data_IF_681181677198
#
_entry.id   IF_681181677198
#
_cell.length_a   1.000
_cell.length_b   1.000
_cell.length_c   1.000
_cell.angle_alpha   90.00
_cell.angle_beta   90.00
_cell.angle_gamma   90.00
#
_symmetry.space_group_name_H-M   'P 1'
#
loop_
_entity.id
_entity.type
_entity.pdbx_description
1 polymer ?
#
# COMPACT_ATOMS: atom_id res chain seq x y z
N UNK A 1 22.29 -3.36 16.73
CA UNK A 1 20.98 -4.20 16.58
C UNK A 1 20.63 -3.95 15.54
N UNK A 2 20.35 -4.53 14.20
CA UNK A 2 20.15 -4.28 13.15
C UNK A 2 18.33 -4.06 13.29
N UNK A 3 17.62 -3.50 12.62
CA UNK A 3 16.43 -3.08 12.40
C UNK A 3 15.59 -3.09 11.56
N UNK A 4 14.55 -4.17 11.39
CA UNK A 4 13.73 -4.02 9.80
C UNK A 4 12.57 -3.66 10.10
N UNK A 5 11.99 -3.22 9.21
CA UNK A 5 10.40 -2.49 9.46
C UNK A 5 9.72 -3.07 8.88
N UNK A 6 8.57 -3.42 8.86
CA UNK A 6 7.51 -4.08 7.82
C UNK A 6 6.22 -3.26 8.34
N UNK A 7 5.49 -2.87 7.44
CA UNK A 7 4.16 -2.17 7.12
C UNK A 7 3.04 -2.78 7.10
N UNK A 8 3.00 -4.55 6.70
CA UNK A 8 2.01 -5.87 6.94
C UNK A 8 2.81 -6.51 7.98
N UNK A 9 1.80 -7.38 8.25
CA UNK A 9 2.20 -8.81 9.21
C UNK A 9 2.51 -10.14 8.28
N UNK A 10 1.65 -9.63 6.98
CA UNK A 10 2.82 -11.56 6.34
C UNK A 10 4.19 -11.01 5.70
N UNK A 11 4.72 -9.87 5.15
CA UNK A 11 6.15 -9.65 5.38
C UNK A 11 6.67 -10.17 6.78
N UNK A 12 6.48 -9.81 7.41
CA UNK A 12 6.94 -9.52 8.91
C UNK A 12 7.06 -10.99 9.35
N UNK A 13 6.13 -11.88 9.42
CA UNK A 13 5.67 -13.29 9.65
C UNK A 13 6.96 -14.12 9.30
N UNK A 14 6.64 -14.14 7.26
CA UNK A 14 7.65 -14.84 6.65
C UNK A 14 9.38 -14.36 7.26
N UNK A 15 9.27 -13.31 7.63
CA UNK A 15 11.09 -12.54 8.10
C UNK A 15 11.11 -12.94 9.35
N UNK A 16 10.43 -13.33 10.27
CA UNK A 16 10.29 -14.34 11.67
C UNK A 16 10.52 -15.40 11.40
N UNK A 17 9.72 -16.32 10.56
CA UNK A 17 10.26 -17.75 10.18
C UNK A 17 11.12 -17.96 9.54
N UNK A 18 11.90 -16.97 8.45
CA UNK A 18 13.04 -17.05 8.07
C UNK A 18 14.67 -17.35 9.59
N UNK A 19 14.40 -16.02 10.45
CA UNK A 19 15.54 -15.90 11.27
C UNK A 19 15.26 -17.39 12.25
N UNK A 20 14.23 -17.72 12.19
CA UNK A 20 13.96 -18.89 13.14
C UNK A 20 14.73 -20.12 12.91
N UNK A 21 14.34 -20.14 11.43
CA UNK A 21 15.23 -21.53 10.65
C UNK A 21 16.30 -21.76 10.74
N UNK A 22 16.76 -19.87 10.71
CA UNK A 22 18.44 -19.95 10.48
C UNK A 22 19.04 -19.94 11.62
N UNK A 23 18.42 -20.23 12.86
CA UNK A 23 18.49 -20.37 13.95
C UNK A 23 19.46 -18.67 14.96
N UNK A 24 18.59 -17.78 13.97
CA UNK A 24 19.14 -16.27 14.10
C UNK A 24 18.42 -15.49 15.28
N UNK A 25 19.09 -15.55 16.50
CA UNK A 25 18.16 -14.36 17.72
C UNK A 25 17.53 -13.08 17.24
N UNK A 26 16.58 -13.17 17.80
CA UNK A 26 15.87 -11.50 16.93
C UNK A 26 14.60 -10.92 18.39
N UNK A 27 14.33 -10.02 18.31
CA UNK A 27 13.46 -9.36 18.95
C UNK A 27 12.47 -8.79 18.63
N UNK A 28 11.21 -9.09 18.27
CA UNK A 28 10.16 -8.47 17.91
C UNK A 28 9.59 -7.09 18.56
N UNK A 29 9.54 -6.23 18.21
CA UNK A 29 9.02 -4.50 18.65
C UNK A 29 8.32 -4.02 18.47
N UNK A 30 7.19 -4.33 19.08
CA UNK A 30 5.38 -4.36 18.29
C UNK A 30 5.43 -2.37 18.67
N UNK A 31 5.84 -1.33 18.26
CA UNK A 31 5.76 0.06 17.93
C UNK A 31 4.17 0.05 18.02
N UNK A 32 3.21 1.01 18.06
CA UNK A 32 1.43 1.20 17.95
C UNK A 32 1.17 1.35 16.48
N UNK A 33 2.26 1.27 15.62
CA UNK A 33 1.92 1.84 14.18
C UNK A 33 2.87 1.21 13.02
N UNK A 34 3.87 0.74 13.80
CA UNK A 34 4.97 -0.52 12.88
C UNK A 34 5.53 -1.49 13.38
N UNK A 35 5.32 -2.51 12.64
CA UNK A 35 6.22 -3.72 13.03
C UNK A 35 7.64 -3.90 12.70
N UNK A 36 8.73 -4.16 13.95
CA UNK A 36 10.08 -3.91 13.53
C UNK A 36 10.51 -5.32 14.17
N UNK A 37 11.45 -5.76 13.81
CA UNK A 37 12.25 -7.11 14.31
C UNK A 37 13.45 -6.67 14.38
N UNK A 38 13.94 -6.71 15.31
CA UNK A 38 15.52 -6.36 15.62
C UNK A 38 16.73 -7.59 15.71
N UNK A 39 17.54 -7.49 15.14
CA UNK A 39 19.19 -8.74 14.91
C UNK A 39 19.85 -8.06 15.35
N UNK A 40 20.96 -8.99 16.16
CA UNK A 40 22.22 -8.47 16.42
C UNK A 40 23.02 -8.46 15.19
N UNK A 41 23.86 -7.26 15.00
CA UNK A 41 24.89 -7.15 14.63
C UNK A 41 26.32 -7.92 14.32
N UNK A 42 26.25 -8.65 15.43
CA UNK A 42 27.76 -9.58 15.69
C UNK A 42 27.65 -10.66 15.10
N UNK A 43 26.80 -11.16 13.82
CA UNK A 43 26.41 -11.75 12.90
C UNK A 43 27.98 -12.05 12.16
N UNK A 44 27.80 -13.62 11.57
CA UNK A 44 28.73 -13.59 10.33
C UNK A 44 28.10 -13.13 9.41
N UNK A 45 28.99 -11.90 8.52
CA UNK A 45 28.89 -11.19 6.91
C UNK A 45 27.74 -11.93 5.98
N UNK A 46 28.50 -13.30 6.25
CA UNK A 46 27.64 -14.00 4.88
C UNK A 46 26.01 -13.73 5.33
N UNK A 47 26.23 -14.14 6.74
CA UNK A 47 24.70 -14.64 7.20
C UNK A 47 23.86 -13.14 6.78
N UNK A 48 24.28 -12.07 7.62
CA UNK A 48 24.10 -10.49 7.57
C UNK A 48 23.49 -10.47 6.16
N UNK A 49 24.71 -10.57 4.89
CA UNK A 49 24.02 -10.54 3.50
C UNK A 49 22.55 -11.51 3.04
N UNK A 50 22.74 -12.27 3.83
CA UNK A 50 21.59 -13.19 3.41
C UNK A 50 20.22 -12.67 4.10
N UNK A 51 20.33 -12.04 5.32
CA UNK A 51 19.11 -11.62 5.71
C UNK A 51 18.58 -10.24 5.41
N UNK A 52 19.46 -9.64 4.51
CA UNK A 52 19.65 -8.22 3.69
C UNK A 52 18.77 -8.68 2.30
N UNK A 53 19.45 -9.27 2.00
CA UNK A 53 18.77 -10.10 0.72
C UNK A 53 17.08 -10.91 0.97
N UNK A 54 16.94 -11.39 1.94
CA UNK A 54 16.26 -11.99 1.98
C UNK A 54 14.97 -10.52 2.79
N UNK A 55 15.32 -9.89 3.48
CA UNK A 55 14.79 -8.83 3.94
C UNK A 55 13.80 -7.78 2.47
N UNK A 56 15.03 -7.96 1.77
CA UNK A 56 14.58 -7.23 0.63
C UNK A 56 13.39 -7.53 -0.58
N UNK A 57 13.62 -8.87 -0.13
CA UNK A 57 12.41 -9.95 -1.36
C UNK A 57 10.95 -9.98 -0.46
N UNK A 58 11.50 -9.74 1.17
CA UNK A 58 9.99 -9.19 1.89
C UNK A 58 9.43 -8.13 1.33
N UNK A 59 10.08 -7.10 1.02
CA UNK A 59 9.78 -5.49 0.57
C UNK A 59 8.85 -5.26 -0.88
N UNK A 60 9.66 -6.37 -1.82
CA UNK A 60 8.73 -6.41 -2.91
C UNK A 60 7.67 -6.91 -2.20
N UNK A 61 7.39 -8.36 -1.59
CA UNK A 61 6.32 -9.25 -1.42
C UNK A 61 5.37 -7.91 -0.81
N UNK A 62 5.70 -7.35 0.61
CA UNK A 62 4.87 -6.18 1.02
C UNK A 62 4.60 -4.98 -0.10
N UNK A 63 5.28 -4.51 -1.02
CA UNK A 63 4.86 -3.87 -2.38
C UNK A 63 3.83 -4.75 -3.12
N UNK A 64 3.95 -5.98 -3.39
CA UNK A 64 3.02 -6.80 -4.12
C UNK A 64 1.73 -7.09 -3.25
N UNK A 65 2.06 -6.91 -2.06
CA UNK A 65 0.64 -7.20 -1.40
C UNK A 65 -0.15 -6.08 -1.51
N UNK A 66 0.57 -4.82 -1.27
CA UNK A 66 -0.21 -3.46 -1.48
C UNK A 66 -0.92 -3.22 -2.69
N UNK A 67 0.23 -4.11 -4.07
CA UNK A 67 -0.74 -3.76 -5.22
C UNK A 67 -1.48 -4.81 -5.56
N UNK A 68 -1.45 -5.37 -4.89
CA UNK A 68 -2.50 -7.09 -5.28
C UNK A 68 -3.63 -6.29 -4.05
N UNK A 69 -3.69 -6.04 -2.69
CA UNK A 69 -4.81 -5.16 -2.68
C UNK A 69 -5.11 -4.03 -3.33
N UNK A 70 -4.36 -3.64 -4.37
CA UNK A 70 -4.72 -2.27 -5.32
C UNK A 70 -4.65 -3.05 -6.54
N UNK A 71 -4.83 -4.63 -6.64
CA UNK A 71 -4.55 -5.48 -8.03
C UNK A 71 -5.22 -6.39 -8.20
N UNK A 72 -6.28 -6.98 -7.58
CA UNK A 72 -7.31 -7.78 -8.28
C UNK A 72 -8.45 -7.13 -8.12
N UNK A 73 -8.96 -6.09 -9.15
CA UNK A 73 -10.10 -5.47 -9.46
C UNK A 73 -10.83 -5.31 -7.76
N UNK A 74 -10.14 -4.84 -7.13
CA UNK A 74 -10.86 -4.10 -5.62
C UNK A 74 -10.29 -2.96 -5.49
N UNK A 75 -10.93 -2.24 -5.67
CA UNK A 75 -10.55 -0.53 -5.35
C UNK A 75 -10.93 -0.59 -3.83
N UNK A 76 -9.79 -0.47 -2.82
CA UNK A 76 -10.44 -0.65 -1.46
C UNK A 76 -10.07 0.85 -0.96
N UNK A 77 -11.38 1.61 -1.20
CA UNK A 77 -11.26 2.96 -1.47
C UNK A 77 -10.83 3.41 -2.43
N UNK A 78 -11.55 4.27 -3.50
CA UNK A 78 -10.89 5.26 -3.88
C UNK A 78 -11.58 6.45 -3.32
N UNK A 79 -10.15 6.91 -2.54
CA UNK A 79 -11.04 8.75 -2.13
C UNK A 79 -10.17 9.06 -4.06
N UNK A 80 -11.40 9.30 -4.14
CA UNK A 80 -11.40 10.14 -5.90
C UNK A 80 -11.21 11.35 -5.70
N UNK A 81 -9.73 11.84 -5.55
CA UNK A 81 -9.81 13.40 -5.66
C UNK A 81 -10.10 14.25 -6.80
N UNK A 82 -11.03 14.97 -6.59
CA UNK A 82 -11.53 15.77 -7.75
C UNK A 82 -11.30 17.33 -7.50
N UNK A 83 -10.80 18.13 -8.59
CA UNK A 83 -10.00 19.26 -8.64
C UNK A 83 -11.34 20.21 -8.76
N UNK A 84 -11.45 21.01 -7.72
CA UNK A 84 -12.60 22.09 -8.23
C UNK A 84 -11.93 22.91 -8.81
N UNK A 85 -12.52 24.19 -9.59
CA UNK A 85 -12.02 25.30 -10.43
C UNK A 85 -11.08 26.72 -9.99
N UNK A 86 -11.73 26.40 -8.19
CA UNK A 86 -10.42 26.88 -7.55
C UNK A 86 -9.56 26.51 -7.45
N UNK A 87 -9.49 25.28 -8.35
CA UNK A 87 -7.53 24.67 -7.39
C UNK A 87 -8.00 24.17 -6.19
N UNK A 88 -8.74 23.89 -5.60
CA UNK A 88 -9.24 23.27 -4.44
C UNK A 88 -9.30 21.62 -4.86
N UNK A 89 -8.91 20.55 -3.56
CA UNK A 89 -9.34 19.35 -3.63
C UNK A 89 -10.33 19.21 -2.65
N UNK A 90 -11.30 18.32 -3.77
CA UNK A 90 -12.46 17.52 -2.68
C UNK A 90 -11.73 15.82 -2.54
N UNK A 91 -12.21 15.05 -1.41
CA UNK A 91 -12.12 14.25 -1.75
C UNK A 91 -13.52 13.30 -1.24
N UNK A 92 -13.73 12.57 -2.50
CA UNK A 92 -15.42 12.22 -2.79
C UNK A 92 -15.00 10.33 -2.32
N UNK A 93 -15.50 9.63 -1.22
CA UNK A 93 -15.13 8.69 -1.06
C UNK A 93 -16.47 7.65 -1.82
N UNK A 94 -16.13 7.07 -2.08
CA UNK A 94 -16.79 5.95 -3.42
C UNK A 94 -16.81 4.58 -2.41
N UNK A 95 -18.10 3.81 -2.86
CA UNK A 95 -17.95 2.45 -2.42
C UNK A 95 -17.59 1.91 -3.21
N UNK A 96 -16.55 0.83 -2.81
CA UNK A 96 -16.03 -0.08 -3.95
C UNK A 96 -16.81 -0.81 -4.64
N UNK A 97 -17.87 -1.10 -3.95
CA UNK A 97 -18.27 -2.35 -4.99
C UNK A 97 -18.90 -1.43 -6.24
N UNK A 98 -19.20 0.17 -6.18
CA UNK A 98 -19.52 0.69 -7.79
C UNK A 98 -18.25 1.51 -8.14
N UNK A 99 -16.81 1.71 -7.60
CA UNK A 99 -15.56 1.72 -8.52
C UNK A 99 -15.32 0.11 -9.34
N UNK A 100 -15.26 -0.99 -8.47
CA UNK A 100 -15.44 -2.24 -9.59
C UNK A 100 -16.06 -2.46 -10.58
N UNK A 101 -17.23 -2.01 -10.43
CA UNK A 101 -17.92 -2.16 -11.57
C UNK A 101 -17.96 -0.77 -12.49
N UNK A 102 -17.15 0.18 -12.46
CA UNK A 102 -17.23 1.11 -13.58
C UNK A 102 -15.60 0.40 -13.68
N UNK A 103 -14.68 0.41 -13.41
CA UNK A 103 -13.21 0.18 -13.82
C UNK A 103 -13.08 -1.18 -14.48
N UNK A 104 -14.15 -2.07 -14.14
CA UNK A 104 -14.62 -3.46 -15.52
C UNK A 104 -15.04 -3.34 -16.90
N UNK A 105 -15.66 -1.66 -17.11
CA UNK A 105 -15.65 -1.17 -17.97
C UNK A 105 -14.94 0.18 -19.04
N UNK A 106 -14.26 0.97 -17.54
CA UNK A 106 -13.71 1.77 -18.30
C UNK A 106 -12.45 2.28 -17.73
N UNK A 107 -11.50 2.51 -18.06
CA UNK A 107 -10.31 3.44 -17.73
C UNK A 107 -10.61 4.21 -16.90
N UNK A 108 -9.60 4.16 -15.42
CA UNK A 108 -9.48 5.25 -14.94
C UNK A 108 -8.79 6.72 -15.28
N UNK A 109 -8.55 6.74 -16.25
CA UNK A 109 -8.83 8.24 -17.28
C UNK A 109 -10.18 8.72 -17.35
N UNK A 110 -11.15 7.90 -18.39
CA UNK A 110 -12.16 7.47 -18.73
C UNK A 110 -13.37 7.96 -17.22
N UNK A 111 -12.75 7.38 -16.28
CA UNK A 111 -13.38 7.58 -15.18
C UNK A 111 -13.11 9.42 -14.05
N UNK A 112 -12.14 9.62 -14.44
CA UNK A 112 -11.70 10.48 -13.88
C UNK A 112 -12.65 12.32 -14.97
N UNK A 113 -12.08 11.82 -16.44
CA UNK A 113 -13.05 12.56 -16.96
C UNK A 113 -14.47 12.74 -17.04
N UNK A 114 -14.88 11.67 -16.74
CA UNK A 114 -16.27 11.86 -16.45
C UNK A 114 -16.43 12.54 -15.06
N UNK A 115 -15.97 12.47 -13.98
CA UNK A 115 -16.00 13.10 -12.40
C UNK A 115 -16.00 14.93 -13.06
N UNK A 116 -14.43 14.66 -13.25
CA UNK A 116 -14.47 16.55 -13.83
C UNK A 116 -15.61 17.32 -14.06
N UNK A 117 -16.25 16.64 -15.47
CA UNK A 117 -17.33 16.92 -16.16
C UNK A 117 -18.38 17.16 -15.40
N UNK A 118 -18.53 16.30 -13.97
CA UNK A 118 -19.80 16.55 -13.52
C UNK A 118 -19.38 17.77 -12.16
N UNK A 119 -18.27 17.74 -12.19
CA UNK A 119 -17.42 18.60 -11.00
C UNK A 119 -17.54 20.04 -11.67
N UNK A 120 -17.39 20.49 -12.61
CA UNK A 120 -17.14 21.76 -13.53
C UNK A 120 -18.79 22.39 -13.90
N UNK A 121 -19.96 21.06 -14.38
CA UNK A 121 -21.17 21.49 -14.09
C UNK A 121 -21.93 21.70 -12.88
N UNK A 122 -21.23 21.06 -11.90
CA UNK A 122 -21.88 21.66 -10.47
C UNK A 122 -21.41 23.01 -9.95
N UNK A 123 -20.12 23.09 -10.11
CA UNK A 123 -19.60 24.47 -10.19
C UNK A 123 -20.34 25.62 -11.02
N UNK A 124 -19.72 25.56 -11.94
CA UNK A 124 -20.87 26.28 -13.32
C UNK A 124 -21.93 25.96 -13.73
N UNK A 125 -23.00 25.93 -12.75
CA UNK A 125 -24.82 25.18 -13.46
C UNK A 125 -24.92 26.53 -14.47
N UNK A 126 -25.56 25.94 -15.32
CA UNK A 126 -26.03 26.76 -16.53
C UNK A 126 -27.08 26.92 -16.25
N UNK A 127 -27.26 27.83 -15.83
CA UNK A 127 -29.19 28.56 -16.06
C UNK A 127 -29.26 27.80 -17.07
N UNK A 128 -30.77 26.75 -17.43
CA UNK A 128 -31.23 26.73 -18.07
C UNK A 128 -32.76 27.18 -17.95
#
# INVERSE_FOLDING_TARGET
>A
MLEYVFFDPTPCDKFVEYLQKNAVPFEPSTGDEVLTVKVPEDLDEALIARIESHYDDMMELGSEILSNQSGDGQVNTAGLTVTLSDGSISYAVLDPAIVNKVVDVLTLDELNTLVNAIADAVENPNDA
#
